data_IF_046123163397
#
_entry.id   IF_046123163397
#
_cell.length_a   1.000
_cell.length_b   1.000
_cell.length_c   1.000
_cell.angle_alpha   90.00
_cell.angle_beta   90.00
_cell.angle_gamma   90.00
#
_symmetry.space_group_name_H-M   'P 1'
#
loop_
_entity.id
_entity.type
_entity.pdbx_description
1 polymer ?
#
# COMPACT_ATOMS: atom_id res chain seq x y z
N UNK A 1 -0.22 1.86 -0.65
CA UNK A 1 0.30 2.12 -2.61
C UNK A 1 1.17 2.63 -2.54
N UNK A 2 2.26 1.77 -3.48
CA UNK A 2 3.49 2.39 -3.77
C UNK A 2 3.38 3.20 -5.60
N UNK A 3 3.26 4.37 -5.57
CA UNK A 3 3.07 4.80 -6.98
C UNK A 3 4.71 5.59 -7.71
N UNK A 4 4.76 4.36 -9.19
CA UNK A 4 5.85 5.01 -9.92
C UNK A 4 7.31 5.05 -9.32
N UNK A 5 7.23 4.20 -8.31
CA UNK A 5 8.58 4.06 -7.73
C UNK A 5 9.19 5.04 -6.47
N UNK A 6 8.33 5.91 -6.42
CA UNK A 6 8.32 7.39 -6.00
C UNK A 6 8.21 7.92 -4.89
N UNK A 7 6.87 7.53 -4.75
CA UNK A 7 5.52 7.84 -3.59
C UNK A 7 5.02 6.62 -2.89
N UNK A 8 4.86 6.90 -1.40
CA UNK A 8 3.91 5.86 -0.89
C UNK A 8 3.10 6.18 -0.45
N UNK A 9 1.28 5.73 -0.42
CA UNK A 9 0.41 6.57 0.22
C UNK A 9 0.01 5.15 1.07
N UNK A 10 0.65 5.96 2.55
CA UNK A 10 0.35 4.30 3.59
C UNK A 10 -0.66 5.01 4.36
N UNK A 11 -1.00 4.39 5.88
CA UNK A 11 -1.48 4.77 7.46
C UNK A 11 -2.48 3.48 7.67
N UNK A 12 -3.26 4.29 8.71
CA UNK A 12 -4.70 3.09 9.15
C UNK A 12 -6.00 2.58 8.38
N UNK A 13 -5.92 3.40 6.94
CA UNK A 13 -7.54 3.38 5.88
C UNK A 13 -6.93 2.03 5.28
N UNK A 14 -7.69 1.50 5.38
CA UNK A 14 -8.55 0.39 4.39
C UNK A 14 -8.73 0.32 3.35
N UNK A 15 -8.92 -0.18 2.23
CA UNK A 15 -10.01 -0.03 1.16
C UNK A 15 -11.08 -0.67 1.01
N UNK A 16 -11.89 -0.06 2.08
CA UNK A 16 -13.31 -0.68 2.44
C UNK A 16 -13.83 0.60 2.77
N UNK A 17 -15.61 0.68 2.24
CA UNK A 17 -16.47 1.20 2.70
C UNK A 17 -16.60 1.99 3.76
N UNK A 18 -16.30 1.20 4.61
CA UNK A 18 -16.08 1.67 6.90
C UNK A 18 -15.40 2.61 6.49
N UNK A 19 -13.83 2.19 6.18
CA UNK A 19 -12.79 3.01 6.33
C UNK A 19 -13.16 4.88 5.70
N UNK A 20 -13.78 4.55 4.19
CA UNK A 20 -14.24 6.04 3.55
C UNK A 20 -15.16 6.40 4.19
N UNK A 21 -16.02 5.76 5.34
CA UNK A 21 -17.31 6.85 5.24
C UNK A 21 -17.57 6.77 7.24
N UNK A 22 -16.88 6.16 7.84
CA UNK A 22 -17.42 5.49 9.18
C UNK A 22 -16.09 5.96 10.33
N UNK A 23 -15.04 5.47 9.81
CA UNK A 23 -13.88 5.15 10.85
C UNK A 23 -13.17 6.68 10.80
N UNK A 24 -13.08 6.91 11.81
CA UNK A 24 -11.49 7.67 11.74
C UNK A 24 -10.07 7.05 11.01
N UNK A 25 -9.58 7.44 10.27
CA UNK A 25 -8.41 6.93 10.08
C UNK A 25 -7.64 7.88 9.30
N UNK A 26 -6.27 7.55 9.29
CA UNK A 26 -5.20 8.45 8.90
C UNK A 26 -4.39 7.95 7.39
N UNK A 27 -4.21 8.89 6.66
CA UNK A 27 -3.48 8.37 5.81
C UNK A 27 -2.26 9.59 5.37
N UNK A 28 -1.39 9.32 4.96
CA UNK A 28 -0.29 9.49 4.83
C UNK A 28 0.44 9.49 3.35
N UNK A 29 1.07 10.68 2.30
CA UNK A 29 1.58 10.69 1.80
C UNK A 29 3.07 11.10 1.37
N UNK A 30 3.94 9.76 0.69
CA UNK A 30 5.58 10.18 1.30
C UNK A 30 6.01 10.27 -0.04
N UNK A 31 6.70 11.18 -0.23
CA UNK A 31 7.39 11.19 -1.25
C UNK A 31 9.30 11.03 -1.29
N UNK A 32 9.72 9.92 -1.33
CA UNK A 32 10.64 9.21 -1.14
C UNK A 32 10.94 8.25 -1.44
N UNK A 33 12.37 7.95 -2.65
CA UNK A 33 12.09 7.15 -3.49
C UNK A 33 13.23 6.17 -2.95
N UNK A 34 14.26 6.49 -1.81
CA UNK A 34 14.40 5.02 -0.74
C UNK A 34 13.27 4.19 -0.19
N UNK A 35 12.10 5.05 0.48
CA UNK A 35 11.56 4.83 1.09
C UNK A 35 10.40 3.61 0.59
N UNK A 36 10.50 4.47 -0.59
CA UNK A 36 9.46 3.21 -1.97
C UNK A 36 9.87 2.31 -2.48
N UNK A 37 11.44 2.07 -2.46
CA UNK A 37 12.31 0.59 -2.82
C UNK A 37 12.17 -0.47 -1.64
N UNK A 38 12.31 0.23 -0.09
CA UNK A 38 11.72 -0.82 0.81
C UNK A 38 10.46 -1.28 0.42
N UNK A 39 9.72 -0.34 0.30
CA UNK A 39 8.06 -0.97 0.41
C UNK A 39 7.80 -1.80 -0.65
N UNK A 40 8.34 -1.21 -2.08
CA UNK A 40 8.35 -2.63 -3.39
C UNK A 40 8.97 -4.21 -3.10
N UNK A 41 10.01 -4.04 -2.24
CA UNK A 41 10.53 -4.96 -1.93
C UNK A 41 9.76 -6.03 -1.09
N UNK A 42 9.13 -5.18 -0.20
CA UNK A 42 8.34 -6.18 0.51
C UNK A 42 6.94 -6.32 0.08
N UNK A 43 6.71 -5.74 -0.78
CA UNK A 43 5.34 -5.95 -1.98
C UNK A 43 5.74 -7.47 -2.87
N UNK A 44 7.46 -7.43 -3.54
CA UNK A 44 7.30 -8.55 -3.87
C UNK A 44 7.70 -9.60 -3.26
N UNK A 45 8.14 -9.79 -2.29
CA UNK A 45 8.68 -10.81 -0.87
C UNK A 45 6.73 -11.37 -0.67
N UNK A 46 5.53 -10.09 -0.79
CA UNK A 46 4.34 -11.35 -0.71
C UNK A 46 3.98 -11.51 -2.01
N UNK A 47 4.21 -11.16 -2.95
CA UNK A 47 3.64 -11.51 -4.21
C UNK A 47 4.07 -12.80 -4.56
N UNK A 48 5.68 -13.12 -4.14
CA UNK A 48 5.81 -14.63 -4.41
C UNK A 48 5.51 -15.78 -3.54
N UNK A 49 4.87 -15.25 -2.43
CA UNK A 49 4.22 -16.11 -1.54
C UNK A 49 2.91 -16.40 -1.78
N UNK A 50 2.52 -15.90 -2.75
CA UNK A 50 0.61 -15.38 -3.15
C UNK A 50 0.04 -16.64 -4.26
N UNK A 51 -0.60 -16.93 -4.32
CA UNK A 51 -1.64 -17.65 -5.18
C UNK A 51 -2.17 -16.73 -6.52
N UNK A 52 -1.92 -16.74 -7.86
CA UNK A 52 -3.03 -16.11 -8.55
C UNK A 52 -4.28 -16.38 -8.09
N UNK A 53 -5.33 -15.45 -8.21
CA UNK A 53 -6.61 -15.39 -8.00
C UNK A 53 -7.17 -16.10 -9.61
N UNK A 54 -7.83 -17.27 -9.19
CA UNK A 54 -8.38 -17.73 -10.72
C UNK A 54 -9.65 -17.81 -10.15
N UNK A 55 -11.21 -17.25 -10.93
CA UNK A 55 -12.17 -17.16 -10.68
C UNK A 55 -13.20 -18.51 -11.15
#
# INVERSE_FOLDING_TARGET
MIIDKKEVITGSFNFTDSAQKRNAENLVFITDIKLAQEYIQNWYNREHQSKPYIK
#
